data_IF_316692169834
#
_entry.id   IF_316692169834
#
_cell.length_a   1.000
_cell.length_b   1.000
_cell.length_c   1.000
_cell.angle_alpha   90.00
_cell.angle_beta   90.00
_cell.angle_gamma   90.00
#
_symmetry.space_group_name_H-M   'P 1'
#
loop_
_entity.id
_entity.type
_entity.pdbx_description
1 polymer ?
#
# COMPACT_ATOMS: atom_id res chain seq x y z
N UNK A 1 -7.73 30.15 -16.95
CA UNK A 1 -8.16 28.72 -16.72
C UNK A 1 -8.69 29.12 -14.94
N UNK A 2 -9.59 28.41 -14.24
CA UNK A 2 -10.23 28.96 -12.91
C UNK A 2 -10.10 27.25 -12.16
N UNK A 3 -9.22 28.02 -10.92
CA UNK A 3 -9.36 26.72 -10.19
C UNK A 3 -10.11 25.90 -9.77
N UNK A 4 -9.47 24.62 -9.52
CA UNK A 4 -10.76 23.24 -9.09
C UNK A 4 -9.42 22.29 -9.12
N UNK A 5 -10.57 20.92 -8.71
CA UNK A 5 -9.85 19.29 -7.93
C UNK A 5 -10.67 18.93 -8.50
N UNK A 6 -10.15 18.18 -9.02
CA UNK A 6 -10.66 16.51 -8.96
C UNK A 6 -10.03 15.21 -8.21
N UNK A 7 -10.65 14.66 -7.48
CA UNK A 7 -10.26 13.44 -6.19
C UNK A 7 -10.72 12.47 -7.39
N UNK A 8 -10.08 11.14 -7.18
CA UNK A 8 -10.03 9.90 -7.68
C UNK A 8 -9.70 8.87 -6.54
N UNK A 9 -10.15 8.08 -5.98
CA UNK A 9 -10.77 7.33 -4.79
C UNK A 9 -10.52 6.12 -5.63
N UNK A 10 -9.82 5.22 -4.59
CA UNK A 10 -9.12 3.46 -5.15
C UNK A 10 -9.93 3.10 -3.47
N UNK A 11 -10.69 1.97 -4.05
CA UNK A 11 -11.48 0.90 -3.26
C UNK A 11 -11.62 -0.62 -3.76
N UNK A 12 -10.68 -1.41 -3.34
CA UNK A 12 -11.29 -2.77 -3.82
C UNK A 12 -11.01 -3.38 -5.10
N UNK A 13 -9.97 -2.08 -5.99
CA UNK A 13 -9.83 -1.93 -7.22
C UNK A 13 -10.42 -1.41 -8.01
N UNK A 14 -11.73 -0.99 -7.17
CA UNK A 14 -12.60 0.08 -8.31
C UNK A 14 -12.01 1.36 -8.18
N UNK A 15 -12.27 2.45 -9.06
CA UNK A 15 -11.90 3.94 -8.99
C UNK A 15 -13.00 4.84 -8.93
N UNK A 16 -13.06 5.72 -8.40
CA UNK A 16 -14.45 6.89 -8.06
C UNK A 16 -13.67 8.25 -7.78
N UNK A 17 -14.41 8.93 -9.69
CA UNK A 17 -14.01 10.18 -10.00
C UNK A 17 -14.61 11.08 -9.48
N UNK A 18 -14.47 12.26 -8.56
CA UNK A 18 -15.20 13.14 -7.95
C UNK A 18 -14.92 14.44 -8.57
N UNK A 19 -15.63 15.25 -9.00
CA UNK A 19 -15.08 16.50 -9.56
C UNK A 19 -15.11 17.89 -8.33
N UNK A 20 -14.30 18.60 -7.59
CA UNK A 20 -14.40 19.58 -6.50
C UNK A 20 -13.85 20.65 -7.13
N UNK A 21 -14.14 21.64 -6.09
CA UNK A 21 -13.84 23.36 -6.12
C UNK A 21 -13.31 23.99 -5.09
N UNK A 22 -12.33 24.75 -5.21
CA UNK A 22 -11.84 25.05 -4.23
C UNK A 22 -12.99 25.89 -3.15
N UNK A 23 -13.15 26.66 -2.00
CA UNK A 23 -13.66 27.10 -1.22
C UNK A 23 -13.32 27.86 -0.22
N UNK A 24 -13.31 28.39 0.83
CA UNK A 24 -12.31 29.43 2.01
C UNK A 24 -12.03 28.36 2.70
N UNK A 25 -12.79 27.46 3.22
CA UNK A 25 -12.58 26.52 3.85
C UNK A 25 -11.35 25.24 3.33
N UNK A 26 -11.52 25.03 2.07
CA UNK A 26 -9.90 24.21 1.43
C UNK A 26 -11.39 23.87 0.74
N UNK A 27 -10.95 22.60 -0.31
CA UNK A 27 -11.83 22.02 -1.44
C UNK A 27 -12.77 21.34 -0.54
N UNK A 28 -13.90 21.60 -1.63
CA UNK A 28 -15.21 20.52 -1.60
C UNK A 28 -15.55 20.13 -2.87
N UNK A 29 -16.02 18.87 -2.33
CA UNK A 29 -16.49 18.05 -3.75
C UNK A 29 -17.96 18.70 -4.27
N UNK A 30 -18.55 18.05 -5.53
CA UNK A 30 -19.51 18.46 -6.13
C UNK A 30 -20.31 17.01 -5.95
N UNK A 31 -21.74 17.52 -5.98
CA UNK A 31 -22.68 15.98 -5.97
C UNK A 31 -22.68 15.41 -7.46
N UNK A 32 -22.44 14.46 -7.45
CA UNK A 32 -21.95 13.11 -8.46
C UNK A 32 -20.77 12.19 -8.63
N UNK A 33 -21.00 11.14 -8.28
CA UNK A 33 -19.41 10.10 -8.63
C UNK A 33 -19.66 9.30 -10.02
N UNK A 34 -18.10 9.19 -10.73
CA UNK A 34 -18.28 8.53 -11.80
C UNK A 34 -17.48 7.28 -11.65
N UNK A 35 -17.82 5.66 -11.27
CA UNK A 35 -17.33 4.65 -10.95
C UNK A 35 -17.10 4.40 -12.23
N UNK A 36 -15.62 4.11 -11.76
CA UNK A 36 -14.69 3.65 -13.03
C UNK A 36 -14.20 1.81 -12.80
N UNK A 37 -14.70 1.04 -13.82
CA UNK A 37 -14.50 -0.43 -13.31
C UNK A 37 -13.31 -0.73 -13.81
N UNK A 38 -12.91 -0.04 -15.07
CA UNK A 38 -11.71 -0.71 -16.15
C UNK A 38 -10.99 0.98 -16.04
N UNK A 39 -9.44 0.54 -15.74
CA UNK A 39 -8.74 1.60 -15.93
C UNK A 39 -8.37 2.46 -17.30
N UNK A 40 -8.79 1.61 -18.08
CA UNK A 40 -8.88 2.18 -19.40
C UNK A 40 -10.21 3.34 -19.67
N UNK A 41 -10.78 3.13 -18.93
CA UNK A 41 -12.22 4.12 -19.08
C UNK A 41 -11.51 5.59 -18.04
N UNK A 42 -10.66 5.66 -16.98
CA UNK A 42 -10.37 6.98 -16.57
C UNK A 42 -9.93 8.13 -17.45
N UNK A 43 -9.48 8.21 -18.57
CA UNK A 43 -9.14 9.04 -19.60
C UNK A 43 -10.53 9.87 -19.29
N UNK A 44 -11.80 9.30 -19.74
CA UNK A 44 -12.62 9.63 -19.81
C UNK A 44 -13.88 10.40 -18.84
N UNK A 45 -13.66 9.95 -17.62
CA UNK A 45 -13.89 9.94 -16.63
C UNK A 45 -13.15 11.28 -15.46
N UNK A 46 -11.97 11.40 -16.09
CA UNK A 46 -11.10 12.64 -15.75
C UNK A 46 -11.64 13.83 -16.40
N UNK A 47 -11.92 13.56 -17.85
CA UNK A 47 -12.37 14.99 -18.64
C UNK A 47 -13.73 15.19 -18.38
N UNK A 48 -14.60 14.27 -18.15
CA UNK A 48 -16.05 14.69 -17.21
C UNK A 48 -16.19 15.42 -15.97
N UNK A 49 -15.07 14.79 -15.39
CA UNK A 49 -14.76 15.32 -14.24
C UNK A 49 -14.98 16.78 -13.96
N UNK A 50 -13.35 17.74 -15.21
CA UNK A 50 -12.88 18.25 -15.30
C UNK A 50 -14.23 19.93 -15.75
N UNK A 51 -14.85 19.26 -16.79
CA UNK A 51 -15.75 19.41 -17.59
C UNK A 51 -16.94 19.90 -16.07
N UNK A 52 -17.11 19.22 -15.13
CA UNK A 52 -18.36 19.50 -14.33
C UNK A 52 -17.88 20.41 -13.14
N UNK A 53 -16.47 20.41 -13.20
CA UNK A 53 -15.32 21.38 -11.85
C UNK A 53 -15.35 22.69 -12.50
N UNK A 54 -15.28 23.11 -13.91
CA UNK A 54 -15.60 23.98 -14.35
C UNK A 54 -16.58 24.22 -15.02
N UNK A 55 -18.13 23.92 -15.18
CA UNK A 55 -19.30 24.49 -15.50
C UNK A 55 -19.60 24.82 -13.50
N UNK A 56 -19.13 24.15 -12.58
CA UNK A 56 -19.70 25.05 -11.24
C UNK A 56 -19.21 25.86 -11.04
N UNK A 57 -18.15 26.34 -11.69
CA UNK A 57 -17.51 27.67 -11.34
C UNK A 57 -17.63 28.60 -11.97
N UNK A 58 -18.70 28.46 -12.90
CA UNK A 58 -19.35 29.59 -14.18
C UNK A 58 -20.36 30.19 -12.81
N UNK A 59 -21.00 29.38 -12.10
CA UNK A 59 -21.87 29.70 -11.15
C UNK A 59 -21.44 30.73 -10.17
N UNK A 60 -22.40 31.88 -9.65
CA UNK A 60 -22.11 32.88 -8.42
C UNK A 60 -21.41 31.24 -7.14
N UNK A 61 -20.83 31.43 -6.08
CA UNK A 61 -20.26 31.04 -5.08
C UNK A 61 -21.64 30.61 -4.01
N UNK A 62 -22.71 31.56 -3.79
CA UNK A 62 -23.75 31.43 -3.49
C UNK A 62 -24.61 30.12 -3.65
N UNK A 63 -24.63 30.14 -5.21
CA UNK A 63 -25.08 28.97 -5.70
C UNK A 63 -24.99 27.77 -6.35
N UNK A 64 -23.57 27.48 -5.83
CA UNK A 64 -22.90 26.06 -6.02
C UNK A 64 -23.40 24.83 -5.04
N UNK A 65 -23.80 23.87 -5.37
CA UNK A 65 -24.12 22.99 -4.87
C UNK A 65 -23.23 22.02 -4.75
N UNK A 66 -23.16 21.49 -3.44
CA UNK A 66 -21.90 20.78 -2.78
C UNK A 66 -22.41 19.10 -2.21
N UNK A 67 -21.47 18.22 -2.85
CA UNK A 67 -21.29 16.92 -2.08
C UNK A 67 -21.79 17.10 -0.42
N UNK A 68 -22.85 16.34 -0.17
CA UNK A 68 -22.97 15.98 1.61
C UNK A 68 -21.95 14.83 1.87
N UNK A 69 -21.28 14.88 1.34
CA UNK A 69 -19.84 14.13 2.07
C UNK A 69 -19.93 12.40 1.80
N UNK A 70 -21.32 11.86 1.43
CA UNK A 70 -21.74 10.79 1.47
C UNK A 70 -21.77 10.20 0.31
N UNK A 71 -21.61 10.68 -1.14
CA UNK A 71 -21.75 10.25 -2.12
C UNK A 71 -21.01 9.27 -2.71
N UNK A 72 -19.10 9.54 -2.39
CA UNK A 72 -18.52 8.69 -2.77
C UNK A 72 -18.43 7.42 -1.59
N UNK A 73 -18.69 7.61 -0.73
CA UNK A 73 -18.44 6.32 0.77
C UNK A 73 -19.75 5.82 0.47
N UNK A 74 -21.38 5.92 -0.21
CA UNK A 74 -22.25 5.34 -0.67
C UNK A 74 -21.92 4.45 -2.31
N UNK A 75 -21.28 5.32 -2.61
CA UNK A 75 -20.76 4.47 -4.10
C UNK A 75 -19.70 3.29 -4.20
N UNK A 76 -18.99 3.63 -3.21
CA UNK A 76 -17.85 2.29 -2.78
C UNK A 76 -18.32 1.69 -1.74
N UNK A 77 -19.67 1.53 -2.04
CA UNK A 77 -20.69 0.41 -1.06
C UNK A 77 -20.17 -0.04 0.36
N UNK A 78 -19.57 1.38 1.32
CA UNK A 78 -18.93 1.50 2.62
C UNK A 78 -20.34 2.18 3.02
N UNK A 79 -20.29 2.23 4.88
CA UNK A 79 -21.12 2.41 5.28
C UNK A 79 -20.93 3.56 6.16
N UNK A 80 -19.60 3.92 6.23
CA UNK A 80 -19.22 5.31 6.91
C UNK A 80 -17.87 6.05 6.26
N UNK A 81 -17.21 7.04 6.24
CA UNK A 81 -16.17 7.47 6.15
C UNK A 81 -14.71 6.61 6.65
N UNK A 82 -14.86 6.46 7.76
CA UNK A 82 -14.40 5.75 8.21
C UNK A 82 -14.05 4.27 7.90
N UNK A 83 -15.05 3.38 7.41
CA UNK A 83 -14.81 1.85 6.26
C UNK A 83 -14.22 2.53 4.69
N UNK A 84 -14.29 3.77 3.92
CA UNK A 84 -13.83 4.17 2.80
C UNK A 84 -11.84 4.66 3.40
N UNK A 85 -12.22 4.96 4.41
CA UNK A 85 -10.88 5.50 4.62
C UNK A 85 -9.96 4.58 5.57
N UNK A 86 -9.87 2.50 4.99
CA UNK A 86 -9.39 1.70 5.32
C UNK A 86 -7.94 1.74 4.60
N UNK A 87 -7.30 0.31 4.92
CA UNK A 87 -6.47 0.18 4.45
C UNK A 87 -5.84 0.28 3.10
N UNK A 88 -6.77 -0.32 2.41
CA UNK A 88 -6.63 -0.63 0.84
C UNK A 88 -7.19 0.40 -0.04
N UNK A 89 -7.40 1.72 0.69
CA UNK A 89 -8.41 3.18 0.02
C UNK A 89 -7.03 4.18 -0.20
N UNK A 90 -6.65 4.86 -1.26
CA UNK A 90 -6.20 5.77 -1.71
C UNK A 90 -6.72 6.72 -2.71
N UNK A 91 -6.26 8.04 -2.07
CA UNK A 91 -6.68 9.10 -2.99
C UNK A 91 -5.96 10.03 -3.82
N UNK A 92 -6.02 9.75 -5.42
CA UNK A 92 -5.01 10.70 -6.04
C UNK A 92 -5.89 12.46 -6.20
N UNK A 93 -5.30 13.22 -5.80
CA UNK A 93 -5.71 14.79 -5.84
C UNK A 93 -5.21 15.68 -7.08
N UNK A 94 -5.78 15.64 -8.20
CA UNK A 94 -5.46 16.84 -8.74
C UNK A 94 -5.90 17.91 -8.73
N UNK A 95 -4.98 18.78 -8.28
CA UNK A 95 -5.12 20.35 -8.05
C UNK A 95 -4.72 21.48 -9.14
N UNK A 96 -5.51 22.33 -10.03
CA UNK A 96 -5.65 23.17 -11.04
C UNK A 96 -5.68 24.38 -10.56
N UNK A 97 -4.61 25.41 -10.95
CA UNK A 97 -4.48 26.93 -11.09
C UNK A 97 -4.13 27.07 -12.17
N UNK A 98 -4.52 28.46 -12.29
CA UNK A 98 -3.53 28.82 -13.93
C UNK A 98 -2.04 29.42 -14.15
N UNK A 99 -1.52 28.81 -13.22
CA UNK A 99 -0.14 28.62 -13.00
C UNK A 99 0.55 27.47 -12.62
N UNK A 100 -0.32 26.60 -12.32
CA UNK A 100 0.32 25.25 -11.58
C UNK A 100 -0.64 23.91 -11.31
N UNK A 101 -0.16 22.91 -12.07
CA UNK A 101 -1.38 21.46 -11.53
C UNK A 101 -0.03 20.64 -10.76
N UNK A 102 -1.12 20.33 -9.81
CA UNK A 102 -0.58 19.24 -8.18
C UNK A 102 -1.53 18.10 -8.39
N UNK A 103 -0.23 16.86 -8.95
CA UNK A 103 -0.84 16.19 -8.66
C UNK A 103 -0.62 14.95 -6.97
N UNK A 104 -1.11 14.70 -5.83
CA UNK A 104 -0.49 14.57 -4.55
C UNK A 104 -1.12 13.10 -4.48
N UNK A 105 -0.45 12.35 -3.76
CA UNK A 105 -1.32 10.70 -3.37
C UNK A 105 -1.89 11.37 -1.65
N UNK A 106 -2.78 10.89 -1.24
CA UNK A 106 -3.45 10.70 -0.17
C UNK A 106 -3.86 9.38 0.49
N UNK A 107 -3.49 8.92 1.88
CA UNK A 107 -3.63 7.74 2.30
C UNK A 107 -4.80 7.94 3.38
N UNK A 108 -5.17 6.98 4.28
CA UNK A 108 -5.58 7.12 5.59
C UNK A 108 -5.19 7.21 6.48
N UNK A 109 -5.50 8.12 7.21
CA UNK A 109 -5.31 8.84 8.44
C UNK A 109 -4.81 7.99 9.62
N UNK A 110 -3.35 7.66 10.23
CA UNK A 110 -3.82 6.83 11.39
C UNK A 110 -4.27 7.75 12.49
N UNK A 111 -4.17 9.24 12.85
CA UNK A 111 -3.94 10.03 13.89
C UNK A 111 -5.66 10.65 13.72
N UNK A 112 -6.20 10.33 12.44
CA UNK A 112 -8.05 11.29 12.14
C UNK A 112 -8.47 9.90 11.53
N UNK A 113 -9.08 9.18 12.33
CA UNK A 113 -10.30 8.12 11.87
C UNK A 113 -11.52 8.86 10.87
N UNK A 114 -11.40 8.19 9.25
CA UNK A 114 -11.82 8.42 8.24
C UNK A 114 -11.25 9.60 7.82
N UNK A 115 -10.34 10.03 7.77
CA UNK A 115 -10.00 11.10 7.30
C UNK A 115 -8.39 10.68 6.31
N UNK A 116 -8.06 11.32 5.44
CA UNK A 116 -6.83 10.81 4.79
C UNK A 116 -6.15 12.63 4.63
N UNK A 117 -4.91 11.73 4.22
CA UNK A 117 -3.32 12.55 4.72
C UNK A 117 -2.63 12.40 3.71
N UNK A 118 -2.13 13.33 3.26
CA UNK A 118 -1.33 13.37 2.20
C UNK A 118 0.05 13.09 2.49
N UNK A 119 0.96 12.27 1.17
CA UNK A 119 2.09 11.18 1.69
C UNK A 119 2.70 11.78 0.25
N UNK A 120 4.34 11.94 0.85
CA UNK A 120 5.42 11.69 -0.54
C UNK A 120 5.09 13.74 -1.01
N UNK A 121 5.92 13.34 -1.61
CA UNK A 121 5.97 14.87 -2.75
C UNK A 121 4.85 15.15 -3.48
N UNK A 122 4.07 16.06 -3.91
CA UNK A 122 3.35 16.64 -5.12
C UNK A 122 4.02 16.47 -6.40
N UNK A 123 3.34 15.38 -7.05
CA UNK A 123 3.74 15.39 -8.71
C UNK A 123 3.42 17.01 -9.15
N UNK A 124 4.04 18.19 -10.42
CA UNK A 124 4.35 18.92 -10.38
C UNK A 124 3.75 18.09 -12.25
N UNK A 125 2.44 19.41 -12.75
CA UNK A 125 2.26 19.01 -14.30
C UNK A 125 1.94 20.08 -14.48
N UNK A 126 2.10 20.35 -16.30
CA UNK A 126 1.43 21.76 -16.88
C UNK A 126 -0.01 21.74 -16.64
N UNK A 127 -0.44 22.89 -16.21
CA UNK A 127 -2.06 23.20 -15.98
C UNK A 127 -2.57 23.25 -17.31
N UNK A 128 -2.14 23.00 -18.12
CA UNK A 128 -2.66 23.00 -19.97
C UNK A 128 -3.02 21.89 -19.96
N UNK A 129 -2.65 20.68 -19.52
CA UNK A 129 -2.76 19.57 -19.89
C UNK A 129 -3.84 19.07 -19.72
N UNK A 130 -4.69 18.10 -20.79
CA UNK A 130 -5.99 18.04 -21.03
C UNK A 130 -6.16 17.12 -19.81
N UNK A 131 -7.16 16.82 -18.94
CA UNK A 131 -7.54 16.10 -17.68
C UNK A 131 -7.13 14.52 -18.23
N UNK A 132 -7.67 14.37 -18.99
CA UNK A 132 -7.68 12.88 -19.40
C UNK A 132 -6.10 11.97 -19.53
N UNK A 133 -5.49 12.95 -19.91
CA UNK A 133 -3.96 12.41 -20.17
C UNK A 133 -3.15 12.50 -18.94
N UNK A 134 -3.87 12.75 -17.97
CA UNK A 134 -3.16 12.36 -16.56
C UNK A 134 -3.76 10.90 -15.86
N UNK A 135 -4.71 10.63 -16.53
CA UNK A 135 -4.81 9.13 -16.18
C UNK A 135 -3.71 8.24 -15.55
N UNK A 136 -2.92 8.20 -16.55
CA UNK A 136 -1.40 7.23 -16.53
C UNK A 136 -0.84 7.68 -15.12
N UNK A 137 -0.59 8.88 -15.25
CA UNK A 137 0.30 9.37 -13.55
C UNK A 137 -0.53 9.11 -12.33
N UNK A 138 -2.21 9.57 -12.47
CA UNK A 138 -3.37 8.92 -11.24
C UNK A 138 -3.15 7.73 -11.28
N UNK A 139 -3.07 6.53 -12.04
CA UNK A 139 -2.91 5.54 -11.85
C UNK A 139 -1.67 5.03 -10.90
N UNK A 140 -0.35 5.19 -11.81
CA UNK A 140 1.02 5.48 -11.37
C UNK A 140 1.09 5.25 -9.67
N UNK A 141 0.64 7.02 -9.39
CA UNK A 141 0.15 7.46 -7.99
C UNK A 141 -0.62 6.34 -7.13
N UNK A 142 -1.43 5.99 -7.31
CA UNK A 142 -2.44 5.06 -6.51
C UNK A 142 -1.45 3.54 -6.73
N UNK A 143 -1.31 3.23 -7.65
CA UNK A 143 -0.37 1.84 -7.98
C UNK A 143 1.23 1.78 -6.81
N UNK A 144 2.04 3.06 -6.17
CA UNK A 144 2.55 3.31 -5.65
C UNK A 144 2.20 2.86 -4.13
N UNK A 145 0.64 3.06 -3.82
CA UNK A 145 0.05 2.53 -2.68
C UNK A 145 0.67 0.62 -2.13
N UNK A 146 0.65 0.07 -3.35
CA UNK A 146 0.57 -1.94 -3.58
C UNK A 146 2.15 -1.55 -2.60
N UNK A 147 3.50 -0.54 -3.39
CA UNK A 147 4.60 -1.11 -3.26
C UNK A 147 5.64 0.04 -1.86
N UNK A 148 4.53 0.55 -0.96
CA UNK A 148 4.32 0.65 0.37
C UNK A 148 4.42 -0.37 0.93
N UNK A 149 5.18 -1.42 0.55
CA UNK A 149 5.49 -2.61 1.61
C UNK A 149 6.76 -1.91 2.35
N UNK A 150 6.84 -2.34 3.46
CA UNK A 150 7.56 -2.35 4.43
C UNK A 150 8.00 -0.38 4.38
N UNK A 151 7.70 0.44 5.23
CA UNK A 151 7.78 0.97 6.43
C UNK A 151 8.42 0.14 7.26
N UNK A 152 9.94 -0.19 7.91
CA UNK A 152 10.02 -1.80 8.50
C UNK A 152 8.95 -1.27 9.82
N UNK A 153 8.29 -2.25 9.83
CA UNK A 153 7.43 -2.64 10.51
C UNK A 153 8.23 -2.96 12.64
N UNK A 154 7.23 -2.68 13.23
CA UNK A 154 7.64 -2.59 14.68
C UNK A 154 8.14 -3.65 14.75
N UNK A 155 9.81 -3.15 14.89
CA UNK A 155 11.46 -4.08 15.35
C UNK A 155 11.02 -4.44 16.82
N UNK A 156 11.10 -6.54 16.67
CA UNK A 156 11.24 -6.53 17.81
C UNK A 156 12.38 -7.45 17.96
N UNK A 157 12.85 -7.84 19.16
CA UNK A 157 14.33 -7.63 19.09
C UNK A 157 14.27 -9.14 20.26
N UNK A 158 14.94 -10.00 19.71
CA UNK A 158 14.82 -11.54 20.80
C UNK A 158 15.95 -11.94 20.68
N UNK A 159 16.84 -12.91 21.37
CA UNK A 159 18.28 -13.28 22.00
C UNK A 159 18.63 -14.20 20.37
N UNK A 160 19.51 -13.12 19.77
CA UNK A 160 19.65 -13.68 18.63
C UNK A 160 18.94 -13.54 16.78
N UNK A 161 17.88 -13.00 17.63
CA UNK A 161 17.37 -12.41 16.29
C UNK A 161 16.55 -11.02 16.58
N UNK A 162 16.19 -10.50 15.25
CA UNK A 162 15.19 -9.08 14.83
C UNK A 162 14.32 -9.80 14.29
N UNK A 163 12.93 -9.55 14.14
CA UNK A 163 11.58 -9.31 13.13
C UNK A 163 11.03 -8.11 13.12
N UNK A 164 10.80 -7.91 11.68
CA UNK A 164 9.62 -6.86 11.63
C UNK A 164 8.37 -7.64 11.53
N UNK A 165 7.14 -6.36 12.21
CA UNK A 165 6.08 -6.47 12.31
C UNK A 165 5.79 -5.53 11.15
N UNK A 166 4.65 -5.97 10.14
CA UNK A 166 3.86 -4.91 9.91
C UNK A 166 2.59 -4.24 10.65
N UNK A 167 1.66 -3.46 9.89
CA UNK A 167 0.86 -2.60 10.92
C UNK A 167 -0.28 -3.08 11.44
N UNK A 168 -0.55 -4.65 10.73
CA UNK A 168 -1.32 -5.15 11.61
C UNK A 168 -0.55 -6.60 12.88
N UNK A 169 0.25 -6.12 13.00
CA UNK A 169 1.05 -6.87 14.06
C UNK A 169 1.81 -8.08 13.27
N UNK A 170 1.74 -8.68 12.02
CA UNK A 170 2.57 -9.85 11.31
C UNK A 170 4.17 -9.30 11.07
N UNK A 171 4.78 -10.80 11.17
CA UNK A 171 5.87 -10.99 10.67
C UNK A 171 5.91 -10.67 8.89
N UNK A 172 7.07 -9.53 8.60
CA UNK A 172 7.14 -9.16 7.38
C UNK A 172 8.61 -10.18 6.81
N UNK A 173 9.65 -9.80 8.34
CA UNK A 173 10.95 -10.10 7.53
C UNK A 173 11.34 -10.96 8.96
N UNK A 174 12.38 -11.84 8.95
CA UNK A 174 13.33 -12.20 10.32
C UNK A 174 14.65 -12.06 9.93
N UNK A 175 15.49 -11.05 11.20
CA UNK A 175 17.07 -11.44 10.64
C UNK A 175 17.48 -11.97 11.69
N UNK A 176 18.21 -13.47 11.76
CA UNK A 176 19.03 -13.85 12.22
C UNK A 176 20.37 -13.03 12.63
N UNK A 177 20.63 -12.50 13.73
CA UNK A 177 21.75 -11.61 13.60
C UNK A 177 22.51 -12.14 14.97
N UNK A 178 23.33 -13.29 14.21
CA UNK A 178 24.45 -13.81 14.45
C UNK A 178 25.11 -14.61 13.31
N UNK A 179 25.23 -14.01 12.25
CA UNK A 179 26.70 -14.63 11.16
C UNK A 179 27.55 -15.10 11.51
N UNK A 180 28.54 -14.43 12.22
CA UNK A 180 29.68 -15.28 13.26
C UNK A 180 29.46 -16.23 13.59
N UNK A 181 28.63 -16.79 14.27
CA UNK A 181 28.02 -17.67 15.55
C UNK A 181 27.87 -18.65 13.83
N UNK A 182 26.49 -18.71 13.16
CA UNK A 182 26.71 -19.56 11.93
C UNK A 182 27.64 -19.79 11.26
N UNK A 183 28.47 -18.94 10.98
CA UNK A 183 29.86 -19.24 10.43
C UNK A 183 30.84 -20.16 10.88
N UNK A 184 30.72 -20.20 12.36
CA UNK A 184 31.44 -21.42 13.12
C UNK A 184 30.51 -22.60 13.37
N UNK A 185 29.13 -22.97 13.00
CA UNK A 185 28.67 -24.17 13.26
C UNK A 185 28.70 -24.99 12.23
N UNK A 186 28.61 -26.26 12.66
CA UNK A 186 29.03 -27.44 11.71
C UNK A 186 27.34 -27.69 10.90
N UNK A 187 27.37 -28.26 9.56
CA UNK A 187 26.17 -28.14 9.17
C UNK A 187 24.88 -28.56 9.71
N UNK A 188 25.89 -29.86 11.01
CA UNK A 188 24.55 -30.86 11.69
C UNK A 188 24.13 -29.83 12.70
N UNK A 189 25.16 -28.79 13.77
CA UNK A 189 24.60 -27.78 14.65
C UNK A 189 23.97 -26.69 13.98
N UNK A 190 24.24 -26.47 12.78
CA UNK A 190 23.05 -25.23 12.14
C UNK A 190 21.33 -25.79 11.93
N UNK A 191 21.31 -27.41 10.82
CA UNK A 191 20.57 -27.99 11.09
C UNK A 191 19.23 -28.01 12.19
N UNK A 192 20.41 -28.61 13.58
CA UNK A 192 19.79 -28.33 14.79
C UNK A 192 19.23 -26.65 15.18
N UNK A 193 20.05 -25.77 15.04
CA UNK A 193 19.38 -24.45 15.51
C UNK A 193 18.52 -23.93 15.10
N UNK A 194 18.41 -24.22 13.04
CA UNK A 194 17.45 -24.27 12.58
C UNK A 194 15.71 -24.64 12.87
N UNK A 195 16.32 -26.21 13.15
CA UNK A 195 14.84 -27.22 13.82
C UNK A 195 14.56 -26.24 14.64
N UNK A 196 15.77 -25.74 16.06
CA UNK A 196 15.24 -26.04 17.26
C UNK A 196 14.28 -24.10 17.07
N UNK A 197 14.64 -23.16 16.03
CA UNK A 197 14.12 -22.07 15.94
C UNK A 197 12.81 -22.06 15.23
N UNK A 198 12.74 -23.15 14.54
CA UNK A 198 11.31 -23.46 13.46
C UNK A 198 10.42 -24.13 14.84
N UNK A 199 11.13 -25.14 15.67
CA UNK A 199 10.15 -25.52 16.44
C UNK A 199 9.56 -25.05 17.73
N UNK A 200 10.72 -23.49 17.70
CA UNK A 200 9.88 -22.65 19.03
C UNK A 200 9.12 -21.48 18.19
N UNK A 201 9.25 -20.80 16.67
CA UNK A 201 7.87 -20.66 16.25
C UNK A 201 6.88 -21.59 15.83
N UNK A 202 7.31 -22.97 15.80
CA UNK A 202 5.76 -23.77 16.18
C UNK A 202 5.43 -23.79 17.57
N UNK A 203 6.02 -23.64 18.57
CA UNK A 203 5.80 -23.91 19.64
C UNK A 203 5.02 -22.88 20.28
N UNK A 204 5.71 -21.67 19.58
CA UNK A 204 4.93 -20.16 20.56
C UNK A 204 3.10 -20.72 19.91
N UNK A 205 2.30 -20.63 21.29
CA UNK A 205 1.10 -20.15 21.43
C UNK A 205 0.22 -19.11 20.44
N UNK A 206 0.99 -18.59 19.84
CA UNK A 206 0.07 -17.42 18.85
C UNK A 206 -0.46 -18.34 17.68
N UNK A 207 -0.34 -19.33 17.20
CA UNK A 207 -1.56 -19.93 16.66
C UNK A 207 -2.58 -19.85 16.93
N UNK A 208 -2.98 -19.22 17.72
CA UNK A 208 -4.70 -18.91 18.18
C UNK A 208 -5.11 -18.04 18.41
N UNK A 209 -4.20 -16.62 17.81
CA UNK A 209 -4.92 -15.55 17.59
C UNK A 209 -5.05 -15.14 15.67
N UNK A 210 -5.04 -16.22 15.59
CA UNK A 210 -5.63 -16.26 13.94
C UNK A 210 -7.19 -16.75 14.27
N UNK A 211 -7.83 -15.98 14.52
CA UNK A 211 -9.32 -16.60 14.16
C UNK A 211 -9.65 -15.76 13.12
N UNK A 212 -10.04 -16.98 12.11
CA UNK A 212 -10.18 -16.91 10.44
C UNK A 212 -9.73 -18.16 9.82
N UNK A 213 -10.96 -18.99 9.62
CA UNK A 213 -10.87 -20.29 9.20
C UNK A 213 -10.12 -20.60 7.83
N UNK A 214 -9.56 -21.58 8.02
CA UNK A 214 -9.10 -21.86 6.23
C UNK A 214 -9.82 -22.34 5.30
N UNK A 215 -9.62 -21.23 4.20
CA UNK A 215 -9.84 -21.28 3.29
C UNK A 215 -9.39 -19.84 1.90
N UNK A 216 -8.11 -20.17 2.01
CA UNK A 216 -7.23 -20.00 0.89
C UNK A 216 -5.82 -20.08 1.21
N UNK A 217 -4.99 -21.24 -0.14
CA UNK A 217 -3.92 -21.14 -0.46
C UNK A 217 -2.66 -19.90 -0.45
N UNK A 218 -3.13 -19.23 0.45
CA UNK A 218 -1.99 -18.04 0.23
C UNK A 218 -0.47 -19.03 1.20
N UNK A 219 0.11 -19.01 -0.25
CA UNK A 219 1.70 -19.11 0.19
C UNK A 219 2.34 -18.49 1.55
N UNK A 220 2.88 -19.37 2.29
CA UNK A 220 3.24 -18.53 3.59
C UNK A 220 5.28 -18.03 3.34
N UNK A 221 4.88 -17.11 2.70
CA UNK A 221 6.47 -16.34 2.19
C UNK A 221 7.13 -16.06 3.31
N UNK A 222 8.20 -16.87 4.06
CA UNK A 222 9.46 -16.18 4.73
C UNK A 222 10.62 -15.66 4.06
N UNK A 223 10.90 -14.37 3.77
CA UNK A 223 12.55 -13.69 3.33
C UNK A 223 13.28 -14.15 4.53
N UNK A 224 14.42 -14.52 3.94
CA UNK A 224 16.11 -14.51 5.08
C UNK A 224 16.81 -13.72 3.58
N UNK A 225 17.18 -12.47 4.90
CA UNK A 225 18.32 -11.43 3.95
C UNK A 225 20.31 -12.15 3.64
N UNK A 226 20.20 -12.12 2.92
CA UNK A 226 21.81 -12.25 3.25
C UNK A 226 22.77 -11.71 2.33
N UNK A 227 24.00 -11.07 3.17
CA UNK A 227 24.20 -9.89 2.71
C UNK A 227 25.04 -9.48 1.55
N UNK A 228 25.71 -8.67 1.07
CA UNK A 228 26.06 -8.32 -0.42
C UNK A 228 27.72 -9.53 -0.65
N UNK A 229 27.65 -10.35 -1.63
CA UNK A 229 28.75 -11.21 -1.75
C UNK A 229 28.84 -12.25 -0.51
N UNK A 230 28.26 -12.45 0.28
CA UNK A 230 27.79 -14.16 0.56
C UNK A 230 27.26 -15.27 0.53
N UNK A 231 26.57 -14.99 -0.82
CA UNK A 231 26.20 -16.06 -1.62
C UNK A 231 27.61 -17.08 -1.61
N UNK A 232 27.74 -18.09 -1.13
CA UNK A 232 29.48 -18.70 -1.81
C UNK A 232 28.89 -19.70 -2.70
N UNK A 233 29.80 -19.48 -3.33
CA UNK A 233 30.03 -20.44 -5.07
C UNK A 233 30.18 -22.33 -4.13
N UNK A 234 30.39 -22.45 -3.18
CA UNK A 234 30.52 -23.27 -2.50
C UNK A 234 28.87 -23.97 -1.31
N UNK A 235 29.48 -25.74 -2.00
CA UNK A 235 28.58 -26.50 -2.06
C UNK A 235 28.00 -27.00 -0.60
N UNK A 236 28.54 -26.34 0.52
CA UNK A 236 28.29 -26.10 1.63
C UNK A 236 26.99 -25.57 2.51
N UNK A 237 26.89 -24.30 2.28
CA UNK A 237 25.83 -23.26 2.15
C UNK A 237 24.93 -23.60 0.73
N UNK A 238 25.23 -23.64 0.06
CA UNK A 238 24.18 -23.86 -0.98
C UNK A 238 23.57 -25.25 -0.73
N UNK A 239 23.94 -26.64 -0.32
CA UNK A 239 23.31 -27.40 0.35
C UNK A 239 22.40 -27.39 1.78
N UNK A 240 22.75 -26.58 2.41
CA UNK A 240 21.91 -25.92 3.71
C UNK A 240 20.97 -24.91 2.79
N UNK A 241 20.89 -24.51 2.15
CA UNK A 241 19.98 -23.61 2.06
C UNK A 241 19.09 -24.67 0.37
N UNK A 242 19.24 -25.26 0.05
CA UNK A 242 18.20 -26.03 -0.54
C UNK A 242 17.81 -26.74 0.10
N UNK A 243 18.17 -27.59 1.28
CA UNK A 243 17.39 -28.22 2.76
C UNK A 243 16.56 -27.35 3.25
N UNK A 244 16.74 -26.28 3.62
CA UNK A 244 16.00 -24.91 4.62
C UNK A 244 14.69 -25.37 3.64
N UNK A 245 15.19 -25.31 2.02
CA UNK A 245 13.73 -24.71 1.22
C UNK A 245 13.19 -25.69 1.09
N UNK A 246 13.40 -26.68 0.97
CA UNK A 246 12.59 -28.25 0.66
C UNK A 246 12.24 -28.58 2.37
N UNK A 247 12.62 -28.28 3.27
CA UNK A 247 11.95 -28.12 4.83
C UNK A 247 10.83 -27.23 4.52
N UNK A 248 10.84 -26.08 4.18
CA UNK A 248 9.89 -25.29 4.50
C UNK A 248 8.69 -25.58 3.31
N UNK A 249 8.93 -25.98 1.91
CA UNK A 249 7.71 -26.41 1.00
C UNK A 249 7.15 -27.84 2.20
N UNK A 250 7.80 -28.80 2.84
CA UNK A 250 6.99 -29.53 3.40
C UNK A 250 5.84 -28.93 4.29
N UNK A 251 6.46 -27.52 4.71
CA UNK A 251 5.46 -26.87 5.39
C UNK A 251 3.99 -25.82 4.92
N UNK A 252 4.41 -25.53 3.59
CA UNK A 252 3.57 -25.05 2.69
C UNK A 252 4.44 -23.80 2.76
N UNK A 253 5.67 -23.68 3.19
CA UNK A 253 6.21 -22.47 3.56
C UNK A 253 7.30 -21.56 2.21
N UNK A 254 7.30 -20.85 1.15
CA UNK A 254 7.91 -20.94 0.38
C UNK A 254 8.98 -19.98 0.87
N UNK A 255 10.45 -20.08 0.85
CA UNK A 255 11.96 -19.66 1.60
C UNK A 255 11.95 -18.78 0.38
N UNK A 256 12.07 -17.32 0.47
CA UNK A 256 13.18 -16.30 -0.32
C UNK A 256 14.69 -15.77 0.50
N UNK A 257 15.22 -16.13 -0.29
CA UNK A 257 16.64 -15.88 0.00
C UNK A 257 16.26 -14.28 -0.78
N UNK A 258 17.22 -13.11 0.09
CA UNK A 258 17.53 -11.84 -1.03
C UNK A 258 18.87 -11.47 -0.24
N UNK A 259 19.53 -11.07 -1.31
CA UNK A 259 20.31 -10.24 -0.87
C UNK A 259 20.29 -8.59 -0.26
N UNK A 260 21.12 -8.68 0.81
CA UNK A 260 20.52 -7.57 0.98
C UNK A 260 21.66 -6.20 0.77
N UNK A 261 21.61 -5.38 0.01
CA UNK A 261 22.81 -4.53 -0.10
C UNK A 261 22.46 -3.28 0.71
#
# INVERSE_FOLDING_TARGET
>A
MKDHVIHVYRRHGSLFVVAGVPTPSGNRDLPGVTTVRDPSDLPQALRQAEEKALAALRLPSAKRVYSRGNEVTAAAGCKSERELASEDAAICSLVRTPKLGLAGLLLPSPKHRGAFAGVGEDHEFDPDTPAGELAPLVLELLASTVQSESEPGRKIEGSGWTAWLDTSGRVTAILMTCLEDVRSLSPDDLDRALERDVRALSSFDYVKLCGGRAADKARRVLRIGIPPGSMPEGGALRAAAERATQNAELCGIELVFVEVT
#
